data_IF_596276489718
#
_entry.id   IF_596276489718
#
_cell.length_a   1.000
_cell.length_b   1.000
_cell.length_c   1.000
_cell.angle_alpha   90.00
_cell.angle_beta   90.00
_cell.angle_gamma   90.00
#
_symmetry.space_group_name_H-M   'P 1'
#
loop_
_entity.id
_entity.type
_entity.pdbx_description
1 polymer ?
#
# COMPACT_ATOMS: atom_id res chain seq x y z
N UNK A 1 77.38 -31.39 -24.74
CA UNK A 1 77.07 -30.67 -26.20
C UNK A 1 75.12 -30.35 -26.44
N UNK A 2 74.59 -29.56 -25.47
CA UNK A 2 74.02 -27.96 -26.16
C UNK A 2 72.72 -28.73 -26.89
N UNK A 3 71.53 -28.09 -25.85
CA UNK A 3 69.92 -28.30 -26.65
C UNK A 3 69.80 -27.30 -27.63
N UNK A 4 69.04 -27.35 -28.64
CA UNK A 4 68.20 -26.57 -28.84
C UNK A 4 66.52 -26.66 -29.10
N UNK A 5 65.48 -26.17 -28.00
CA UNK A 5 64.90 -25.41 -28.67
C UNK A 5 63.69 -25.47 -29.48
N UNK A 6 62.32 -24.71 -29.15
CA UNK A 6 61.49 -24.42 -30.15
C UNK A 6 60.57 -25.22 -30.36
N UNK A 7 59.16 -25.25 -30.40
CA UNK A 7 58.34 -23.93 -30.07
C UNK A 7 56.42 -24.65 -29.60
N UNK A 8 55.49 -24.18 -29.33
CA UNK A 8 54.50 -23.73 -28.97
C UNK A 8 52.92 -24.35 -29.97
N UNK A 9 52.29 -24.06 -29.23
CA UNK A 9 50.89 -24.44 -29.15
C UNK A 9 49.75 -25.47 -28.24
N UNK A 10 49.38 -25.70 -27.90
CA UNK A 10 47.64 -24.63 -28.18
C UNK A 10 47.28 -24.58 -26.66
N UNK A 11 47.61 -23.25 -25.98
CA UNK A 11 46.46 -22.90 -24.92
C UNK A 11 45.56 -22.76 -25.28
N UNK A 12 44.50 -23.36 -25.04
CA UNK A 12 42.85 -23.23 -25.60
C UNK A 12 42.36 -22.31 -24.60
N UNK A 13 42.35 -20.99 -25.03
CA UNK A 13 41.69 -19.77 -24.28
C UNK A 13 40.40 -20.36 -23.45
N UNK A 14 39.71 -20.53 -22.81
CA UNK A 14 38.95 -20.65 -21.98
C UNK A 14 38.05 -19.37 -21.42
N UNK A 15 37.71 -18.90 -22.64
CA UNK A 15 37.20 -17.50 -22.54
C UNK A 15 35.60 -17.42 -21.43
N UNK A 16 36.29 -17.57 -20.26
CA UNK A 16 34.96 -17.56 -19.32
C UNK A 16 33.91 -16.42 -20.11
N UNK A 17 32.76 -16.92 -20.69
CA UNK A 17 31.35 -16.37 -20.34
C UNK A 17 31.32 -15.58 -19.12
N UNK A 18 32.00 -14.66 -18.29
CA UNK A 18 31.54 -14.29 -17.10
C UNK A 18 29.84 -13.51 -17.81
N UNK A 19 28.41 -14.47 -17.70
CA UNK A 19 27.75 -13.61 -17.20
C UNK A 19 27.56 -13.19 -16.23
N UNK A 20 27.67 -11.47 -16.47
CA UNK A 20 27.41 -10.27 -15.51
C UNK A 20 26.01 -10.56 -14.99
N UNK A 21 26.11 -11.28 -13.96
CA UNK A 21 25.03 -11.39 -13.01
C UNK A 21 24.50 -9.49 -12.77
N UNK A 22 23.73 -9.08 -13.22
CA UNK A 22 23.37 -8.20 -12.83
C UNK A 22 22.51 -8.06 -11.94
N UNK A 23 23.04 -7.74 -10.02
CA UNK A 23 22.40 -7.37 -9.05
C UNK A 23 21.49 -6.88 -9.51
N UNK A 24 19.78 -6.91 -9.92
CA UNK A 24 19.17 -6.42 -9.78
C UNK A 24 18.69 -6.38 -8.14
N UNK A 25 19.22 -5.36 -8.00
CA UNK A 25 18.92 -4.49 -6.35
C UNK A 25 18.16 -3.66 -6.80
N UNK A 26 16.29 -4.51 -6.48
CA UNK A 26 15.44 -3.63 -6.72
C UNK A 26 15.21 -2.88 -5.45
N UNK A 27 14.99 -1.33 -6.04
CA UNK A 27 14.83 -0.27 -4.52
C UNK A 27 14.47 -0.95 -3.60
N UNK A 28 15.04 -1.21 -2.44
CA UNK A 28 13.96 -1.33 -1.05
C UNK A 28 13.01 -0.46 -0.93
N UNK A 29 12.85 0.52 -1.24
CA UNK A 29 11.94 1.59 -1.47
C UNK A 29 10.71 0.93 -1.35
N UNK A 30 9.92 0.96 0.23
CA UNK A 30 8.57 0.53 0.82
C UNK A 30 7.85 1.64 0.54
N UNK A 31 6.18 1.99 0.25
CA UNK A 31 5.97 3.22 0.78
C UNK A 31 5.61 4.06 1.89
N UNK A 32 5.89 4.86 2.48
CA UNK A 32 5.13 5.31 3.33
C UNK A 32 3.79 4.63 3.89
N UNK A 33 3.43 3.92 5.11
CA UNK A 33 2.39 4.02 5.43
C UNK A 33 2.07 4.90 6.69
N UNK A 34 0.76 4.86 7.10
CA UNK A 34 -0.08 5.35 8.83
C UNK A 34 0.91 4.89 10.10
N UNK A 35 1.75 5.75 10.72
CA UNK A 35 2.43 5.49 12.02
C UNK A 35 4.09 5.46 11.27
N UNK A 36 3.97 5.35 9.94
CA UNK A 36 5.63 5.70 10.09
C UNK A 36 6.52 6.39 9.76
N UNK A 37 7.62 7.07 10.11
CA UNK A 37 8.23 7.94 9.87
C UNK A 37 8.57 9.05 8.71
N UNK A 38 7.87 8.41 7.97
CA UNK A 38 8.26 9.25 6.22
C UNK A 38 6.85 9.37 6.14
N UNK A 39 5.48 9.10 6.87
CA UNK A 39 4.06 9.02 6.29
C UNK A 39 3.61 10.89 6.68
N UNK A 40 3.20 11.41 5.38
CA UNK A 40 2.58 12.81 5.52
C UNK A 40 1.73 13.37 6.79
N UNK A 41 2.31 14.30 7.42
CA UNK A 41 2.05 15.23 8.68
C UNK A 41 0.60 15.57 8.04
N UNK A 42 0.11 15.94 9.58
CA UNK A 42 -1.50 16.35 9.27
C UNK A 42 -1.94 17.51 8.65
N UNK A 43 -0.68 18.69 8.37
CA UNK A 43 -1.09 20.04 7.20
C UNK A 43 -0.59 19.22 6.29
N UNK A 44 0.24 18.59 6.07
CA UNK A 44 0.28 18.15 4.21
C UNK A 44 -1.16 17.59 3.75
N UNK A 45 -2.27 16.87 4.85
CA UNK A 45 -3.18 16.21 3.84
C UNK A 45 -4.21 17.30 4.35
N UNK A 46 -4.13 17.96 5.04
CA UNK A 46 -4.89 19.43 5.32
C UNK A 46 -4.45 20.53 4.13
N UNK A 47 -3.48 20.29 3.37
CA UNK A 47 -3.28 21.18 2.44
C UNK A 47 -4.07 20.60 0.92
N UNK A 48 -3.35 18.81 1.11
CA UNK A 48 -4.08 18.26 -0.12
C UNK A 48 -5.78 18.48 -0.29
N UNK A 49 -6.26 18.50 0.97
CA UNK A 49 -7.34 18.65 1.34
C UNK A 49 -8.61 20.22 0.59
N UNK A 50 -7.50 21.09 0.91
CA UNK A 50 -7.59 22.59 0.26
C UNK A 50 -7.77 22.44 -1.58
N UNK A 51 -6.47 21.69 -1.63
CA UNK A 51 -6.29 21.54 -3.15
C UNK A 51 -7.36 20.86 -4.14
N UNK A 52 -8.25 19.95 -3.48
CA UNK A 52 -9.05 18.83 -3.55
C UNK A 52 -10.23 19.86 -3.51
N UNK A 53 -10.48 20.92 -2.55
CA UNK A 53 -12.01 21.81 -2.25
C UNK A 53 -12.67 21.19 -1.54
N UNK A 54 -11.69 20.24 -0.60
CA UNK A 54 -12.94 19.20 0.38
C UNK A 54 -13.05 17.98 0.32
N UNK A 55 -12.17 17.68 -0.60
CA UNK A 55 -12.90 16.37 -0.99
C UNK A 55 -12.51 14.87 -0.62
N UNK A 56 -11.44 15.18 0.20
CA UNK A 56 -10.65 14.21 0.95
C UNK A 56 -10.98 14.06 2.36
N UNK A 57 -11.56 12.55 2.24
CA UNK A 57 -12.26 11.93 3.09
C UNK A 57 -11.29 10.65 3.72
N UNK A 58 -11.09 10.80 5.24
CA UNK A 58 -10.99 9.59 6.17
C UNK A 58 -11.28 8.83 6.61
N UNK A 59 -12.19 7.96 6.10
CA UNK A 59 -13.55 7.29 6.58
C UNK A 59 -12.94 6.05 7.42
N UNK A 60 -13.37 5.49 8.60
CA UNK A 60 -13.13 4.32 9.34
C UNK A 60 -13.65 3.04 8.81
N UNK A 61 -12.82 2.04 9.10
CA UNK A 61 -13.29 0.50 8.11
C UNK A 61 -15.05 0.37 8.43
N UNK A 62 -15.38 0.02 7.49
CA UNK A 62 -17.13 -0.15 7.83
C UNK A 62 -17.80 -1.01 8.57
N UNK A 63 -17.09 -1.96 9.11
CA UNK A 63 -17.08 -2.66 9.99
C UNK A 63 -16.95 -2.16 11.59
N UNK A 64 -16.30 -1.05 11.26
CA UNK A 64 -15.53 -0.64 12.61
C UNK A 64 -17.03 0.01 13.62
N UNK A 65 -17.89 0.37 12.90
CA UNK A 65 -19.44 0.23 13.73
C UNK A 65 -19.80 -0.51 14.53
N UNK A 66 -19.36 -2.12 14.24
CA UNK A 66 -19.41 -3.07 15.40
C UNK A 66 -18.94 -2.69 16.36
N UNK A 67 -18.18 -2.45 16.26
CA UNK A 67 -16.57 -2.67 17.33
C UNK A 67 -16.65 -1.18 18.55
N UNK A 68 -16.72 -2.15 19.81
CA UNK A 68 -17.11 -0.60 21.28
C UNK A 68 -15.93 0.20 21.37
N UNK A 69 -14.43 -0.05 20.79
CA UNK A 69 -13.27 0.56 21.20
C UNK A 69 -13.32 1.62 19.85
N UNK A 70 -14.24 1.31 19.10
CA UNK A 70 -13.90 2.18 17.76
C UNK A 70 -14.76 3.19 17.89
N UNK A 71 -13.98 4.44 17.49
CA UNK A 71 -14.73 5.96 17.41
C UNK A 71 -16.21 6.08 16.89
N UNK A 72 -16.13 5.33 15.90
CA UNK A 72 -16.87 5.04 15.16
C UNK A 72 -18.07 4.25 15.65
N UNK A 73 -18.11 3.57 16.64
CA UNK A 73 -18.87 2.70 17.48
C UNK A 73 -20.35 3.27 17.46
N UNK A 74 -21.54 2.09 16.92
CA UNK A 74 -22.86 2.40 16.78
C UNK A 74 -23.65 1.14 17.20
N UNK A 75 -23.74 1.15 18.36
CA UNK A 75 -24.80 -0.20 18.23
C UNK A 75 -26.21 -0.07 17.37
N UNK A 76 -26.28 0.42 17.14
CA UNK A 76 -28.43 1.01 16.68
C UNK A 76 -27.47 0.31 14.73
N UNK A 77 -26.40 1.02 14.51
CA UNK A 77 -26.65 1.11 13.24
C UNK A 77 -25.38 -0.37 12.72
N UNK A 78 -24.96 -1.59 13.90
CA UNK A 78 -24.36 -2.58 13.14
C UNK A 78 -25.11 -3.55 12.96
N UNK A 79 -26.20 -3.47 13.32
CA UNK A 79 -27.09 -4.65 12.31
C UNK A 79 -27.90 -4.11 10.85
N UNK A 80 -27.82 -3.00 11.07
CA UNK A 80 -27.64 -2.29 9.03
C UNK A 80 -26.46 -3.02 8.42
N UNK A 81 -25.24 -2.48 8.85
CA UNK A 81 -24.10 -2.96 8.23
C UNK A 81 -24.21 -4.65 8.07
N UNK A 82 -24.37 -5.24 9.24
CA UNK A 82 -23.88 -6.88 9.24
C UNK A 82 -25.49 -7.16 7.90
N UNK A 83 -26.32 -6.49 7.77
CA UNK A 83 -27.19 -7.37 6.90
C UNK A 83 -26.73 -6.91 5.37
N UNK A 84 -26.14 -6.23 5.27
CA UNK A 84 -25.61 -5.65 3.92
C UNK A 84 -24.53 -5.67 3.50
N UNK A 85 -23.58 -6.23 4.62
CA UNK A 85 -22.21 -7.18 4.22
C UNK A 85 -22.05 -8.32 2.83
N UNK A 86 -23.27 -8.62 2.64
CA UNK A 86 -23.07 -9.12 1.63
C UNK A 86 -23.43 -8.51 0.21
N UNK A 87 -24.35 -7.70 -0.25
CA UNK A 87 -24.66 -6.56 -1.06
C UNK A 87 -23.83 -5.97 -1.52
N UNK A 88 -23.47 -6.34 -2.94
CA UNK A 88 -22.64 -5.63 -3.75
C UNK A 88 -22.55 -3.56 -3.83
N UNK A 89 -24.22 -4.29 -3.72
CA UNK A 89 -24.39 -2.47 -4.21
C UNK A 89 -24.07 -1.62 -2.87
N UNK A 90 -23.97 -1.87 -1.41
CA UNK A 90 -23.89 -1.37 -0.47
C UNK A 90 -21.83 -1.07 -0.57
N UNK A 91 -21.72 -2.13 -0.65
CA UNK A 91 -19.63 -1.90 -0.97
C UNK A 91 -19.46 -1.07 -1.55
N UNK A 92 -20.19 -0.87 -3.16
CA UNK A 92 -19.57 -0.09 -4.11
C UNK A 92 -20.19 1.77 -3.63
N UNK A 93 -21.06 1.69 -2.92
CA UNK A 93 -21.36 3.06 -2.42
C UNK A 93 -20.86 3.58 -1.22
N UNK A 94 -19.91 2.88 -0.63
CA UNK A 94 -19.04 3.09 0.34
C UNK A 94 -17.71 3.07 0.04
N UNK A 95 -17.09 4.36 0.72
CA UNK A 95 -15.82 4.93 -0.19
C UNK A 95 -14.31 4.12 0.13
N UNK A 96 -14.55 3.02 0.92
CA UNK A 96 -13.21 2.40 1.27
C UNK A 96 -13.79 0.78 1.89
N UNK A 97 -14.67 0.22 1.27
CA UNK A 97 -15.32 -0.65 1.80
C UNK A 97 -14.67 -1.59 -0.04
N UNK A 98 -14.57 -3.03 0.28
CA UNK A 98 -14.02 -4.54 -0.45
C UNK A 98 -15.28 -5.16 -0.46
N UNK A 99 -15.68 -6.04 -1.62
CA UNK A 99 -16.48 -6.67 -1.88
C UNK A 99 -16.48 -8.02 -0.79
N UNK A 100 -14.83 -8.27 -0.68
CA UNK A 100 -14.14 -10.14 0.08
C UNK A 100 -13.25 -9.39 1.13
N UNK A 101 -13.27 -9.97 2.03
CA UNK A 101 -13.00 -9.88 3.18
C UNK A 101 -11.40 -10.61 3.15
N UNK A 102 -11.23 -10.86 2.67
CA UNK A 102 -9.66 -11.53 2.26
C UNK A 102 -8.87 -10.65 1.76
N UNK A 103 -9.30 -9.60 1.11
CA UNK A 103 -8.24 -8.25 0.28
C UNK A 103 -7.76 -7.42 1.42
N UNK A 104 -9.08 -6.73 2.33
CA UNK A 104 -8.51 -6.41 3.58
C UNK A 104 -7.67 -7.37 5.03
N UNK A 105 -7.94 -8.47 4.51
CA UNK A 105 -7.27 -9.72 5.22
C UNK A 105 -8.12 -9.84 6.87
N UNK A 106 -9.26 -9.51 6.65
CA UNK A 106 -10.52 -9.55 7.48
C UNK A 106 -10.34 -8.56 8.62
N UNK A 107 -9.59 -7.69 8.47
CA UNK A 107 -8.87 -6.54 9.37
C UNK A 107 -9.99 -6.18 10.33
N UNK A 108 -11.45 -5.57 9.87
CA UNK A 108 -12.37 -5.21 10.46
C UNK A 108 -13.25 -5.78 9.63
N UNK A 109 -14.31 -6.61 10.28
CA UNK A 109 -15.46 -7.61 10.31
C UNK A 109 -16.65 -6.66 11.10
N UNK A 110 -17.53 -6.62 10.27
CA UNK A 110 -19.11 -6.20 11.42
C UNK A 110 -19.32 -7.54 11.91
N UNK A 111 -18.22 -7.60 13.20
CA UNK A 111 -18.56 -8.42 14.01
C UNK A 111 -17.82 -8.21 15.24
N UNK A 112 -18.46 -8.03 16.40
CA UNK A 112 -17.85 -7.64 18.03
C UNK A 112 -16.94 -8.32 18.01
N UNK A 113 -16.55 -9.77 17.69
CA UNK A 113 -16.22 -10.23 18.29
C UNK A 113 -14.40 -10.41 17.44
N UNK A 114 -14.45 -10.29 16.06
CA UNK A 114 -13.35 -10.07 15.35
C UNK A 114 -12.55 -8.75 15.67
N UNK A 115 -10.91 -8.99 15.02
CA UNK A 115 -10.31 -7.59 15.38
C UNK A 115 -10.48 -6.75 14.58
N UNK A 116 -10.59 -5.37 15.27
CA UNK A 116 -10.99 -4.23 14.15
C UNK A 116 -9.71 -3.32 14.02
N UNK A 117 -9.49 -3.00 13.08
CA UNK A 117 -8.08 -2.09 12.50
C UNK A 117 -8.06 -1.79 11.14
N UNK A 118 -7.28 -0.28 11.21
CA UNK A 118 -8.10 0.13 9.68
C UNK A 118 -6.61 -0.42 8.77
N UNK A 119 -5.37 -1.26 9.11
CA UNK A 119 -4.63 -1.71 7.83
C UNK A 119 -5.01 -2.47 6.89
N UNK A 120 -6.41 -2.70 6.38
CA UNK A 120 -6.50 -3.13 5.20
C UNK A 120 -7.27 -2.23 4.49
N UNK A 121 -7.71 -0.66 4.73
CA UNK A 121 -8.17 0.09 4.10
C UNK A 121 -7.59 1.13 4.09
N UNK A 122 -7.64 2.17 2.79
CA UNK A 122 -7.18 3.16 2.64
C UNK A 122 -6.86 4.69 3.58
N UNK A 123 -6.39 4.47 3.98
CA UNK A 123 -6.48 5.91 5.38
C UNK A 123 -6.73 6.78 4.98
N UNK A 124 -6.98 7.34 3.65
CA UNK A 124 -7.41 8.49 3.13
C UNK A 124 -7.95 8.09 1.59
N UNK A 125 -9.46 8.78 1.22
CA UNK A 125 -9.70 8.24 -0.04
C UNK A 125 -9.81 9.99 -0.90
N UNK A 126 -10.06 10.01 -2.26
CA UNK A 126 -10.25 11.41 -3.14
C UNK A 126 -11.88 11.14 -3.72
N UNK A 127 -13.30 11.77 -3.05
CA UNK A 127 -14.11 11.79 -3.87
C UNK A 127 -14.06 12.44 -5.08
N UNK A 128 -13.23 11.95 -5.91
CA UNK A 128 -12.74 12.36 -7.63
C UNK A 128 -14.21 12.54 -8.04
N UNK A 129 -14.40 13.33 -8.90
CA UNK A 129 -15.72 14.11 -9.62
C UNK A 129 -15.33 14.75 -10.64
N UNK A 130 -14.49 14.72 -11.23
CA UNK A 130 -13.67 15.47 -12.56
C UNK A 130 -11.80 14.37 -12.16
N UNK A 131 -11.77 15.05 -13.97
CA UNK A 131 -10.22 14.60 -13.71
C UNK A 131 -9.04 15.10 -13.43
N UNK A 132 -9.17 16.87 -13.17
CA UNK A 132 -8.55 17.06 -12.05
C UNK A 132 -8.24 16.82 -10.76
N UNK A 133 -9.65 16.34 -9.67
CA UNK A 133 -9.32 15.57 -8.81
C UNK A 133 -8.87 14.19 -9.15
N UNK A 134 -8.72 13.49 -9.95
CA UNK A 134 -7.58 12.47 -10.06
C UNK A 134 -6.66 12.78 -10.39
N UNK A 135 -6.17 13.56 -10.81
CA UNK A 135 -4.49 14.43 -11.43
C UNK A 135 -3.96 14.68 -9.87
N UNK A 136 -4.63 15.51 -9.37
CA UNK A 136 -4.01 15.91 -7.66
C UNK A 136 -3.78 14.38 -7.04
N UNK A 137 -4.82 13.74 -6.87
CA UNK A 137 -4.48 12.47 -6.47
C UNK A 137 -2.89 11.76 -6.56
N UNK A 138 -3.35 11.36 -7.89
CA UNK A 138 -1.88 10.62 -8.25
C UNK A 138 -0.38 11.42 -8.26
N UNK A 139 -0.46 12.87 -8.34
CA UNK A 139 0.81 13.90 -8.46
C UNK A 139 0.90 13.91 -6.90
N UNK A 140 0.23 13.87 -5.42
CA UNK A 140 0.21 13.70 -4.73
C UNK A 140 0.91 12.13 -4.40
N UNK A 141 -0.04 11.48 -4.51
CA UNK A 141 0.94 10.25 -4.26
C UNK A 141 2.66 10.05 -4.69
N UNK A 142 2.66 10.25 -5.73
CA UNK A 142 4.01 10.69 -6.05
C UNK A 142 4.71 11.14 -5.37
N UNK A 143 4.81 12.10 -4.46
CA UNK A 143 5.22 13.04 -3.68
C UNK A 143 5.90 12.02 -2.65
N UNK A 144 4.72 11.35 -1.76
CA UNK A 144 4.91 10.57 -0.82
C UNK A 144 6.19 9.50 -0.72
N UNK A 145 6.98 10.10 -0.05
CA UNK A 145 8.34 9.54 0.63
C UNK A 145 8.19 8.04 0.60
N UNK A 146 9.36 7.58 -0.10
CA UNK A 146 9.69 6.17 -0.60
C UNK A 146 10.69 6.00 1.02
N UNK A 147 9.68 5.13 1.68
CA UNK A 147 10.43 5.01 2.73
C UNK A 147 11.20 3.64 3.10
N UNK A 148 12.65 3.99 3.24
CA UNK A 148 13.27 3.03 3.64
C UNK A 148 13.87 3.03 5.23
N UNK A 149 13.04 2.19 5.57
CA UNK A 149 12.83 2.45 6.93
C UNK A 149 13.00 0.59 8.12
N UNK A 150 13.63 -0.66 8.02
CA UNK A 150 14.11 -1.13 8.82
C UNK A 150 12.72 -2.12 9.46
N UNK A 151 11.53 -2.24 8.36
CA UNK A 151 10.72 -3.19 8.96
C UNK A 151 11.58 -4.45 8.11
N UNK A 152 10.95 -5.55 8.64
CA UNK A 152 11.52 -6.92 8.56
C UNK A 152 10.66 -7.43 7.24
N UNK A 153 11.29 -7.22 5.94
CA UNK A 153 10.55 -7.33 4.89
C UNK A 153 10.16 -6.32 3.69
N UNK A 154 10.84 -5.45 4.00
CA UNK A 154 12.04 -4.58 3.09
C UNK A 154 13.51 -5.48 3.35
#
# INVERSE_FOLDING_TARGET
MRLPDTALLSLLCLSGLAGAATNHTLPNECRAFPGSRDWPSADIWKGLNETLGGRLLAPAPPGAVCHPEASTYDADQCPNVQRNWTSYQWHTENPVSVMRDQFTKYSCLPDPKAPCSGHGYPPYVVDASTAEHVKIGVDFGALIPKACSSAPGC
#
